data_IF_162776497799
#
_entry.id   IF_162776497799
#
_cell.length_a   1.000
_cell.length_b   1.000
_cell.length_c   1.000
_cell.angle_alpha   90.00
_cell.angle_beta   90.00
_cell.angle_gamma   90.00
#
_symmetry.space_group_name_H-M   'P 1'
#
loop_
_entity.id
_entity.type
_entity.pdbx_description
1 polymer ?
#
# COMPACT_ATOMS: atom_id res chain seq x y z
N UNK A 1 -8.34 -1.36 16.27
CA UNK A 1 -7.89 -0.75 14.53
C UNK A 1 -6.62 0.22 14.73
N UNK A 2 -5.79 0.08 14.19
CA UNK A 2 -5.05 1.22 13.69
C UNK A 2 -5.14 1.74 11.90
N UNK A 3 -5.42 3.67 11.84
CA UNK A 3 -5.65 3.83 10.49
C UNK A 3 -3.95 4.54 10.62
N UNK A 4 -3.76 4.60 9.29
CA UNK A 4 -2.55 5.81 9.00
C UNK A 4 -2.89 6.35 7.55
N UNK A 5 -1.96 7.51 7.48
CA UNK A 5 -1.00 8.05 6.57
C UNK A 5 -0.05 7.66 6.10
N UNK A 6 0.42 7.47 4.91
CA UNK A 6 1.52 7.38 4.32
C UNK A 6 2.06 8.70 3.37
N UNK A 7 3.15 9.17 3.74
CA UNK A 7 3.83 10.63 3.33
C UNK A 7 5.19 10.54 3.24
N UNK A 8 5.95 11.22 2.26
CA UNK A 8 7.22 11.72 2.23
C UNK A 8 7.33 13.12 3.00
N UNK A 9 6.12 13.57 3.26
CA UNK A 9 6.18 15.18 3.78
C UNK A 9 5.73 14.75 5.75
N UNK A 10 6.94 15.28 5.77
CA UNK A 10 7.39 15.48 7.32
C UNK A 10 6.06 16.23 8.12
N UNK A 11 5.62 17.37 8.16
CA UNK A 11 5.04 18.57 8.44
C UNK A 11 3.36 18.78 8.24
N UNK A 12 2.78 17.69 7.96
CA UNK A 12 1.40 17.32 8.44
C UNK A 12 0.85 17.69 9.53
N UNK A 13 0.06 19.10 9.96
CA UNK A 13 -0.82 18.99 10.76
C UNK A 13 -2.25 18.78 10.52
N UNK A 14 -2.75 18.64 9.78
CA UNK A 14 -4.14 18.60 9.88
C UNK A 14 -4.07 18.27 8.25
N UNK A 15 -4.80 16.80 7.37
CA UNK A 15 -5.32 16.42 6.89
C UNK A 15 -7.09 17.00 6.32
N UNK A 16 -6.46 17.79 5.14
CA UNK A 16 -7.90 18.18 4.88
C UNK A 16 -8.64 17.60 3.73
N UNK A 17 -9.77 17.06 3.66
CA UNK A 17 -10.64 16.16 2.80
C UNK A 17 -10.52 17.12 1.38
N UNK A 18 -10.20 15.99 -0.13
CA UNK A 18 -9.16 16.24 -0.79
C UNK A 18 -10.56 15.65 -1.82
N UNK A 19 -10.55 16.14 -2.93
CA UNK A 19 -11.49 15.62 -4.00
C UNK A 19 -11.24 14.73 -4.57
N UNK A 20 -11.22 12.84 -4.58
CA UNK A 20 -10.61 11.98 -5.20
C UNK A 20 -10.24 11.81 -6.56
N UNK A 21 -9.55 11.16 -7.22
CA UNK A 21 -9.50 11.10 -8.78
C UNK A 21 -9.97 10.04 -8.81
N UNK A 22 -10.36 8.62 -8.32
CA UNK A 22 -10.65 7.46 -8.12
C UNK A 22 -12.26 8.04 -9.01
N UNK A 23 -12.77 7.52 -10.49
CA UNK A 23 -13.68 7.54 -10.84
C UNK A 23 -15.25 7.29 -10.00
N UNK A 24 -14.58 5.90 -9.50
CA UNK A 24 -15.89 5.30 -9.15
C UNK A 24 -16.27 6.54 -7.74
N UNK A 25 -16.30 6.85 -7.33
CA UNK A 25 -16.17 8.38 -6.08
C UNK A 25 -16.62 9.27 -6.41
N UNK A 26 -17.99 9.42 -5.39
CA UNK A 26 -18.38 10.90 -5.44
C UNK A 26 -17.10 12.20 -5.68
N UNK A 27 -17.43 13.15 -7.17
CA UNK A 27 -16.30 13.91 -7.23
C UNK A 27 -16.73 15.18 -6.87
N UNK A 28 -18.11 15.48 -5.76
CA UNK A 28 -18.66 16.61 -5.20
C UNK A 28 -18.29 16.60 -3.66
N UNK A 29 -17.34 15.40 -3.02
CA UNK A 29 -16.96 14.98 -2.06
C UNK A 29 -15.62 14.74 -1.84
N UNK A 30 -14.81 16.13 -0.68
CA UNK A 30 -13.68 15.71 -0.44
C UNK A 30 -13.42 14.61 0.47
N UNK A 31 -12.15 13.87 0.70
CA UNK A 31 -12.05 12.61 1.08
C UNK A 31 -10.74 12.65 2.00
N UNK A 32 -10.55 12.41 3.25
CA UNK A 32 -9.28 12.17 3.99
C UNK A 32 -9.21 10.56 3.76
N UNK A 33 -7.76 10.29 3.24
CA UNK A 33 -7.87 8.87 3.08
C UNK A 33 -6.99 8.29 3.94
N UNK A 34 -6.80 7.03 4.77
CA UNK A 34 -6.62 6.12 5.76
C UNK A 34 -6.72 4.28 5.27
N UNK A 35 -5.26 3.70 5.43
CA UNK A 35 -5.31 2.60 5.54
C UNK A 35 -5.01 2.05 6.76
N UNK A 36 -5.65 0.24 6.78
CA UNK A 36 -5.15 0.08 8.21
C UNK A 36 -4.16 -0.36 8.26
N UNK A 37 -3.54 -1.05 9.55
CA UNK A 37 -2.45 -1.54 9.65
C UNK A 37 -1.73 -3.10 8.87
N UNK A 38 -2.95 -3.80 8.63
CA UNK A 38 -2.83 -4.97 7.61
C UNK A 38 -2.47 -4.50 6.20
N UNK A 39 -3.01 -3.79 5.94
CA UNK A 39 -2.67 -3.17 4.22
C UNK A 39 -1.21 -2.47 4.21
N UNK A 40 -0.76 -1.76 5.54
CA UNK A 40 0.04 -0.63 5.96
C UNK A 40 1.72 -0.96 4.48
N UNK A 41 1.79 -2.61 4.58
CA UNK A 41 2.93 -2.78 3.47
C UNK A 41 2.25 -2.22 2.54
N UNK A 42 1.74 -2.34 1.81
CA UNK A 42 1.60 -1.95 0.59
C UNK A 42 1.95 -0.40 0.20
N UNK A 43 2.13 0.48 1.10
CA UNK A 43 2.27 2.06 1.10
C UNK A 43 3.58 2.12 1.51
N UNK A 44 4.25 1.10 2.28
CA UNK A 44 5.73 1.39 3.23
C UNK A 44 7.13 1.40 1.47
N UNK A 45 6.58 2.25 0.26
CA UNK A 45 7.16 2.76 -0.93
C UNK A 45 7.15 3.94 -1.32
N UNK A 46 8.39 5.19 -1.86
CA UNK A 46 8.01 5.84 -2.23
C UNK A 46 6.74 6.09 -3.22
N UNK A 47 6.11 7.52 -2.94
CA UNK A 47 4.75 7.31 -3.68
C UNK A 47 4.33 6.79 -5.11
N UNK A 48 4.99 7.21 -5.26
CA UNK A 48 5.13 7.18 -7.21
C UNK A 48 6.02 5.79 -7.72
N UNK A 49 6.67 4.84 -6.45
CA UNK A 49 6.94 4.08 -6.75
C UNK A 49 6.18 3.13 -6.90
N UNK A 50 6.00 2.45 -8.72
CA UNK A 50 5.20 1.48 -9.20
C UNK A 50 5.40 0.10 -8.74
N UNK A 51 4.38 -0.98 -7.83
CA UNK A 51 4.23 -1.86 -7.11
C UNK A 51 3.21 -2.76 -7.74
N UNK A 52 3.28 -4.09 -7.48
CA UNK A 52 2.17 -5.22 -7.60
C UNK A 52 2.51 -5.68 -5.97
N UNK A 53 1.11 -5.71 -4.94
CA UNK A 53 1.15 -6.41 -3.85
C UNK A 53 0.01 -7.17 -3.63
N UNK A 54 0.22 -8.33 -2.97
CA UNK A 54 -1.07 -9.16 -2.70
C UNK A 54 -0.43 -10.21 -1.20
N UNK A 55 -1.28 -10.45 -0.96
CA UNK A 55 -1.79 -11.47 0.29
C UNK A 55 -2.44 -12.19 0.83
N UNK A 56 -2.55 -13.19 1.58
CA UNK A 56 -3.45 -14.39 1.59
C UNK A 56 -4.95 -13.36 2.51
N UNK A 57 -5.97 -14.10 1.64
CA UNK A 57 -7.58 -13.53 2.31
C UNK A 57 -7.94 -15.16 2.87
N UNK A 58 -9.10 -14.52 3.06
CA UNK A 58 -10.14 -15.43 3.48
C UNK A 58 -10.77 -16.80 2.29
N UNK A 59 -10.69 -15.97 0.93
CA UNK A 59 -10.89 -16.85 -0.23
C UNK A 59 -9.40 -17.36 -0.81
N UNK A 60 -8.24 -17.12 -0.58
CA UNK A 60 -6.83 -17.33 -1.26
C UNK A 60 -7.01 -19.28 -1.16
N UNK A 61 -7.22 -19.60 -2.37
CA UNK A 61 -6.84 -21.04 -2.49
C UNK A 61 -5.71 -21.72 -2.11
N UNK A 62 -5.20 -22.78 -1.91
CA UNK A 62 -3.70 -23.28 -1.22
C UNK A 62 -2.77 -23.73 -2.76
N UNK A 63 -3.30 -23.67 -3.75
CA UNK A 63 -2.58 -23.88 -5.09
C UNK A 63 -1.96 -22.37 -5.59
N UNK A 64 -2.75 -20.88 -5.05
CA UNK A 64 -2.18 -20.09 -5.19
C UNK A 64 -1.02 -19.73 -4.30
N UNK A 65 -1.59 -20.05 -3.01
CA UNK A 65 -0.11 -20.17 -1.57
C UNK A 65 0.67 -21.12 -2.24
N UNK A 66 1.20 -21.69 -2.58
CA UNK A 66 2.26 -22.71 -3.23
C UNK A 66 2.61 -22.45 -4.08
N UNK A 67 1.80 -21.24 -5.20
CA UNK A 67 2.48 -20.96 -6.48
C UNK A 67 2.92 -19.43 -6.36
N UNK A 68 2.56 -18.76 -5.71
CA UNK A 68 3.08 -17.50 -5.11
C UNK A 68 3.77 -16.61 -3.85
N UNK A 69 3.85 -17.91 -3.41
CA UNK A 69 4.42 -17.70 -1.99
C UNK A 69 6.51 -18.51 -2.08
N UNK A 70 7.26 -17.76 -1.49
CA UNK A 70 8.36 -18.08 -1.29
C UNK A 70 8.75 -19.41 -0.34
N UNK A 71 7.32 -19.14 1.15
CA UNK A 71 8.09 -19.69 2.32
C UNK A 71 5.94 -19.95 2.87
N UNK A 72 5.98 -21.30 3.94
CA UNK A 72 4.53 -20.92 4.27
C UNK A 72 4.08 -20.13 5.49
N UNK A 73 5.04 -19.56 6.01
CA UNK A 73 5.00 -18.50 7.06
C UNK A 73 5.05 -17.46 6.33
N UNK A 74 4.94 -16.82 5.28
CA UNK A 74 4.80 -15.60 4.25
C UNK A 74 3.16 -15.36 4.06
N UNK A 75 3.14 -14.44 4.31
CA UNK A 75 1.03 -14.12 3.93
C UNK A 75 1.69 -13.01 3.09
N UNK A 76 2.24 -11.66 2.25
CA UNK A 76 2.27 -10.71 2.32
C UNK A 76 3.57 -10.75 1.36
N UNK A 77 3.23 -10.41 -0.05
CA UNK A 77 4.32 -9.89 -1.11
C UNK A 77 4.55 -8.19 -1.18
N UNK A 78 5.35 -8.02 -1.66
CA UNK A 78 5.84 -6.62 -1.91
C UNK A 78 6.70 -7.23 -3.50
N UNK A 79 6.47 -6.49 -4.60
CA UNK A 79 6.83 -6.42 -6.15
C UNK A 79 7.33 -4.99 -6.06
N UNK A 80 8.35 -4.73 -6.58
CA UNK A 80 8.86 -3.28 -7.19
C UNK A 80 9.87 -3.82 -8.29
N UNK A 81 10.16 -2.50 -9.08
CA UNK A 81 11.25 -2.69 -10.00
C UNK A 81 12.78 -2.26 -9.93
N UNK A 82 13.59 -2.58 -10.01
CA UNK A 82 14.75 -2.54 -9.63
C UNK A 82 15.55 -1.16 -10.02
N UNK A 83 14.59 -0.37 -11.15
CA UNK A 83 15.32 0.88 -11.16
C UNK A 83 14.17 1.70 -10.08
N UNK A 84 13.94 1.63 -9.26
CA UNK A 84 13.15 1.97 -8.02
C UNK A 84 14.28 1.40 -6.70
N UNK A 85 15.18 0.48 -6.91
CA UNK A 85 15.71 0.54 -5.62
C UNK A 85 16.95 1.68 -4.92
N UNK A 86 17.52 2.78 -5.55
CA UNK A 86 17.87 3.58 -4.97
C UNK A 86 17.25 4.35 -4.06
N UNK A 87 16.13 4.75 -5.52
CA UNK A 87 14.92 4.92 -4.33
C UNK A 87 14.36 5.05 -3.21
N UNK A 88 13.94 3.70 -3.42
CA UNK A 88 13.42 2.66 -1.99
C UNK A 88 14.65 3.02 -0.47
N UNK A 89 15.69 2.66 -1.11
CA UNK A 89 16.84 2.77 -0.31
C UNK A 89 17.17 4.47 0.54
N UNK A 90 16.96 5.47 -0.23
CA UNK A 90 17.21 6.87 0.20
C UNK A 90 15.85 7.70 0.56
N UNK A 91 14.58 6.88 0.45
CA UNK A 91 13.31 7.77 0.85
C UNK A 91 13.10 7.29 2.41
N UNK A 92 12.82 8.23 3.17
CA UNK A 92 12.43 8.30 4.22
C UNK A 92 10.98 8.66 4.35
N UNK A 93 9.69 8.13 4.98
CA UNK A 93 8.50 8.24 4.89
C UNK A 93 7.86 8.59 6.35
N UNK A 94 6.75 9.07 6.42
CA UNK A 94 6.00 9.44 7.94
C UNK A 94 4.77 9.09 7.74
N UNK A 95 4.81 8.01 8.79
CA UNK A 95 3.25 7.45 8.85
C UNK A 95 2.41 8.56 10.41
N UNK A 96 1.31 8.97 9.82
CA UNK A 96 0.72 10.03 10.38
C UNK A 96 -0.39 8.91 10.59
N UNK A 97 -0.98 8.27 12.27
CA UNK A 97 -2.05 7.84 12.94
C UNK A 97 -2.81 8.18 12.86
N UNK A 98 -4.15 7.85 12.83
CA UNK A 98 -5.30 8.69 13.07
C UNK A 98 -6.41 7.92 14.19
N UNK A 99 -7.44 8.01 14.77
CA UNK A 99 -7.95 7.95 15.79
C UNK A 99 -9.45 7.60 14.36
N UNK A 100 -9.81 6.14 14.82
CA UNK A 100 -10.46 5.33 14.22
C UNK A 100 -11.59 5.91 13.77
N UNK A 101 -12.25 6.42 14.94
CA UNK A 101 -13.50 6.96 15.21
C UNK A 101 -14.44 8.19 13.89
N UNK A 102 -13.32 8.65 13.42
CA UNK A 102 -13.69 9.34 12.18
C UNK A 102 -13.51 8.88 11.04
N UNK A 103 -13.42 7.59 10.64
CA UNK A 103 -13.28 7.19 9.65
C UNK A 103 -14.53 5.75 9.17
N UNK A 104 -14.76 5.79 8.10
CA UNK A 104 -15.67 5.02 7.49
C UNK A 104 -14.78 3.75 6.91
N UNK A 105 -15.31 2.45 6.83
CA UNK A 105 -14.75 1.53 5.66
C UNK A 105 -15.15 1.83 4.13
N UNK A 106 -13.72 1.95 3.48
CA UNK A 106 -14.88 2.30 2.04
C UNK A 106 -13.90 0.75 0.90
N UNK A 107 -13.20 0.11 1.83
CA UNK A 107 -13.01 -0.87 0.94
C UNK A 107 -12.12 -2.06 1.85
N UNK A 108 -12.35 -3.34 2.02
CA UNK A 108 -11.32 -4.14 3.25
C UNK A 108 -11.08 -4.65 2.22
N UNK A 109 -10.46 -5.82 0.92
CA UNK A 109 -9.68 -5.51 0.59
C UNK A 109 -8.25 -4.91 0.56
N UNK A 110 -8.39 -3.67 0.18
CA UNK A 110 -7.40 -2.34 -0.21
C UNK A 110 -7.08 -1.88 1.45
N UNK A 111 -8.24 -2.18 2.35
CA UNK A 111 -8.23 -1.66 3.54
C UNK A 111 -8.25 0.11 3.86
N UNK A 112 -9.05 0.31 2.57
CA UNK A 112 -9.07 1.71 2.90
C UNK A 112 -10.20 2.09 3.48
N UNK A 113 -10.36 3.24 4.05
CA UNK A 113 -10.70 4.06 5.30
C UNK A 113 -10.83 5.87 5.15
N UNK A 114 -12.23 5.85 4.89
CA UNK A 114 -12.33 7.58 4.55
C UNK A 114 -12.80 8.09 5.38
N UNK A 115 -12.58 9.61 5.40
CA UNK A 115 -13.18 10.43 6.12
C UNK A 115 -13.80 11.48 5.39
N UNK A 116 -14.94 12.37 6.01
CA UNK A 116 -15.39 13.60 5.03
C UNK A 116 -15.05 14.89 5.64
N UNK A 117 -14.46 14.72 6.74
CA UNK A 117 -13.84 15.64 7.99
C UNK A 117 -12.80 16.00 8.12
N UNK A 118 -11.78 17.15 8.53
CA UNK A 118 -10.98 17.32 8.75
C UNK A 118 -10.22 16.71 9.62
N UNK A 119 -9.18 15.64 9.28
CA UNK A 119 -8.64 14.87 10.26
C UNK A 119 -7.05 15.10 10.95
N UNK A 120 -6.59 15.25 12.55
CA UNK A 120 -5.59 15.46 12.92
C UNK A 120 -4.94 14.11 13.45
N UNK A 121 -3.53 14.09 13.40
CA UNK A 121 -3.09 12.66 13.24
C UNK A 121 -2.81 12.90 14.86
N UNK A 122 -3.16 11.35 15.18
CA UNK A 122 -2.43 11.33 16.96
C UNK A 122 -1.29 10.74 17.41
N UNK A 123 -0.65 10.50 16.02
CA UNK A 123 0.53 10.08 16.29
C UNK A 123 1.30 10.43 14.89
N UNK A 124 2.51 11.13 15.16
CA UNK A 124 3.95 10.74 13.49
C UNK A 124 5.00 9.42 13.83
N UNK A 125 5.33 8.74 12.94
CA UNK A 125 5.99 7.47 12.88
C UNK A 125 6.93 8.01 12.03
N UNK A 126 8.82 8.32 11.73
CA UNK A 126 9.29 8.02 11.07
C UNK A 126 9.92 6.71 10.98
N UNK A 127 9.86 6.56 9.31
CA UNK A 127 10.34 4.71 8.55
C UNK A 127 11.42 5.74 8.00
N UNK A 128 13.03 5.44 8.18
CA UNK A 128 13.80 5.78 7.93
C UNK A 128 14.57 4.97 6.76
N UNK A 129 14.40 3.21 6.91
CA UNK A 129 14.42 2.16 5.93
C UNK A 129 13.13 1.39 5.58
N UNK A 130 12.96 1.70 4.62
CA UNK A 130 11.98 0.90 4.24
C UNK A 130 12.06 -0.42 3.56
N UNK A 131 13.44 -0.69 3.10
CA UNK A 131 13.59 -2.31 3.45
C UNK A 131 13.50 -3.16 4.10
N UNK A 132 14.44 -2.77 5.90
CA UNK A 132 14.09 -3.31 7.51
C UNK A 132 12.50 -3.03 7.19
N UNK A 133 11.80 -1.92 7.06
CA UNK A 133 10.52 -1.87 8.01
C UNK A 133 9.50 -3.17 7.06
N UNK A 134 9.65 -3.26 5.68
CA UNK A 134 8.52 -4.39 5.43
C UNK A 134 9.72 -5.43 6.07
N UNK A 135 10.48 -6.17 6.21
CA UNK A 135 10.99 -7.45 6.83
C UNK A 135 10.44 -7.70 8.24
N UNK A 136 10.45 -6.28 8.89
CA UNK A 136 10.29 -6.82 10.07
C UNK A 136 8.79 -7.23 10.11
N UNK A 137 7.83 -6.98 9.11
CA UNK A 137 6.23 -7.44 9.25
C UNK A 137 6.18 -8.66 8.55
N UNK A 138 7.53 -9.12 8.38
CA UNK A 138 7.46 -10.84 7.61
C UNK A 138 6.87 -10.11 6.14
N UNK A 139 7.05 -9.14 5.52
CA UNK A 139 6.96 -9.24 4.34
C UNK A 139 7.77 -9.68 3.02
N UNK A 140 7.45 -10.43 2.20
CA UNK A 140 8.51 -10.85 1.22
C UNK A 140 8.27 -10.07 -0.08
N UNK A 141 9.49 -9.17 0.22
CA UNK A 141 10.33 -8.17 -0.64
C UNK A 141 10.57 -9.18 -2.04
N UNK A 142 10.03 -8.54 -3.29
CA UNK A 142 10.90 -8.70 -4.86
C UNK A 142 11.31 -8.06 -5.25
N UNK A 143 12.30 -7.95 -6.02
CA UNK A 143 12.64 -6.91 -6.66
C UNK A 143 13.12 -7.68 -8.02
N UNK A 144 11.91 -6.82 -9.13
CA UNK A 144 12.40 -7.52 -10.49
C UNK A 144 12.41 -6.53 -11.82
N UNK A 145 12.94 -7.03 -12.94
CA UNK A 145 13.75 -5.62 -13.60
C UNK A 145 12.38 -5.26 -14.54
N UNK A 146 10.89 -5.94 -14.44
CA UNK A 146 9.42 -5.35 -15.18
C UNK A 146 8.05 -5.57 -14.28
N UNK A 147 7.29 -4.93 -14.27
CA UNK A 147 6.24 -5.67 -13.34
C UNK A 147 4.87 -6.07 -14.01
N UNK A 148 4.80 -5.90 -15.30
CA UNK A 148 3.82 -6.28 -16.27
C UNK A 148 3.32 -7.11 -16.35
N UNK A 149 4.31 -8.06 -16.16
CA UNK A 149 4.02 -10.23 -16.33
C UNK A 149 3.28 -10.36 -14.91
N UNK A 150 4.09 -10.14 -13.52
CA UNK A 150 3.28 -10.09 -12.81
C UNK A 150 2.00 -9.79 -12.17
N UNK A 151 1.42 -8.46 -12.87
CA UNK A 151 0.46 -7.79 -12.75
C UNK A 151 -0.77 -8.53 -13.36
N UNK A 152 -0.12 -8.99 -14.58
CA UNK A 152 -1.24 -9.58 -15.46
C UNK A 152 -1.55 -10.84 -14.68
N UNK A 153 -0.72 -11.80 -14.06
CA UNK A 153 -1.10 -13.12 -13.49
C UNK A 153 -1.51 -12.79 -12.38
N UNK A 154 -1.25 -11.86 -11.71
CA UNK A 154 -1.92 -11.91 -10.10
C UNK A 154 -3.23 -11.68 -10.35
N UNK A 155 -3.61 -10.71 -11.10
CA UNK A 155 -5.14 -10.61 -11.34
C UNK A 155 -6.09 -11.55 -12.05
N UNK A 156 -5.53 -13.09 -12.48
CA UNK A 156 -6.42 -14.40 -12.63
C UNK A 156 -6.26 -15.00 -11.16
N UNK A 157 -5.69 -14.36 -10.14
CA UNK A 157 -5.43 -15.64 -8.81
C UNK A 157 -6.60 -15.22 -7.88
N UNK A 158 -6.60 -16.08 -6.34
CA UNK A 158 -7.73 -15.54 -5.66
C UNK A 158 -7.07 -15.19 -4.72
N UNK A 159 -5.69 -14.21 -4.67
CA UNK A 159 -5.33 -13.59 -3.88
C UNK A 159 -5.79 -12.09 -3.22
N UNK A 160 -5.78 -11.76 -2.79
CA UNK A 160 -6.00 -10.46 -3.18
C UNK A 160 -4.98 -9.86 -2.94
N UNK A 161 -4.83 -8.53 -3.96
CA UNK A 161 -3.69 -7.97 -4.47
C UNK A 161 -4.11 -6.34 -5.02
N UNK A 162 -3.16 -5.39 -4.59
CA UNK A 162 -2.96 -4.12 -5.23
C UNK A 162 -2.09 -4.03 -5.94
N UNK A 163 -2.24 -3.28 -7.27
CA UNK A 163 -1.45 -2.54 -8.25
C UNK A 163 -1.35 -1.45 -8.35
N UNK A 164 -0.51 -1.09 -7.71
CA UNK A 164 -0.23 1.08 -7.78
C UNK A 164 1.22 1.22 -8.29
N UNK A 165 0.05 2.51 -8.69
CA UNK A 165 1.37 3.18 -9.42
C UNK A 165 2.09 3.33 -11.10
N UNK A 166 1.31 1.91 -11.68
CA UNK A 166 1.68 1.47 -12.99
C UNK A 166 2.10 2.47 -14.08
N UNK A 167 1.52 3.61 -13.67
CA UNK A 167 2.03 4.92 -14.60
C UNK A 167 3.10 5.07 -14.73
N UNK A 168 4.10 4.62 -13.68
CA UNK A 168 5.71 5.29 -13.52
C UNK A 168 6.38 3.45 -13.64
N UNK A 169 5.70 2.53 -13.88
CA UNK A 169 6.68 1.34 -14.49
C UNK A 169 7.61 1.56 -15.71
N UNK A 170 8.39 0.37 -15.88
CA UNK A 170 8.93 0.64 -17.13
C UNK A 170 7.65 0.16 -18.06
N UNK A 171 8.11 0.32 -19.19
CA UNK A 171 7.21 0.07 -20.15
C UNK A 171 7.34 -1.63 -20.46
N UNK A 172 5.65 -1.72 -20.94
CA UNK A 172 6.02 -3.34 -21.37
C UNK A 172 6.78 -3.83 -21.86
N UNK A 173 7.02 -5.11 -21.56
CA UNK A 173 8.51 -6.13 -22.17
C UNK A 173 7.53 -6.86 -23.73
#
# INVERSE_FOLDING_TARGET
MRLFHVSEEGNIDIFNPRIPERKDLDKSVGLVWAIDEKHLPDFLTPRDCPRVTYHIGEGTSEHDKEVFFTSLDIEHVVIIESSWFQTMKNTHLYLYEFDAKGFELQDDIAGYYISREAQKPIAKYTVNDLFEALLKRNVELRIIKNLWDISDKIKSTTLNWSICRMGYAQPRL
#
